data_IF_563322751262
#
_entry.id   IF_563322751262
#
_cell.length_a   1.000
_cell.length_b   1.000
_cell.length_c   1.000
_cell.angle_alpha   90.00
_cell.angle_beta   90.00
_cell.angle_gamma   90.00
#
_symmetry.space_group_name_H-M   'P 1'
#
loop_
_entity.id
_entity.type
_entity.pdbx_description
1 polymer ?
#
# COMPACT_ATOMS: atom_id res chain seq x y z
N UNK A 1 7.13 10.05 -23.22
CA UNK A 1 8.06 9.86 -22.34
C UNK A 1 7.85 9.67 -21.19
N UNK A 2 6.89 10.28 -20.09
CA UNK A 2 6.61 9.64 -18.74
C UNK A 2 6.38 8.52 -18.53
N UNK A 3 5.76 7.77 -19.46
CA UNK A 3 5.31 6.42 -18.99
C UNK A 3 6.93 4.88 -18.85
N UNK A 4 7.50 5.73 -20.44
CA UNK A 4 9.08 4.95 -19.75
C UNK A 4 9.94 5.21 -18.50
N UNK A 5 10.14 6.65 -18.55
CA UNK A 5 10.67 6.84 -16.83
C UNK A 5 10.05 6.23 -15.81
N UNK A 6 8.71 6.34 -16.03
CA UNK A 6 8.22 5.40 -14.57
C UNK A 6 8.57 3.71 -14.51
N UNK A 7 8.55 3.24 -16.01
CA UNK A 7 8.41 2.03 -15.79
C UNK A 7 10.38 1.87 -15.71
N UNK A 8 11.04 2.48 -16.00
CA UNK A 8 12.74 2.52 -15.65
C UNK A 8 12.85 2.60 -14.43
N UNK A 9 11.96 3.07 -13.59
CA UNK A 9 12.12 4.31 -12.19
C UNK A 9 11.65 2.63 -11.28
N UNK A 10 10.23 1.97 -11.55
CA UNK A 10 9.61 0.97 -10.58
C UNK A 10 11.19 -0.20 -10.87
N UNK A 11 11.45 -0.19 -12.08
CA UNK A 11 12.62 -1.68 -12.52
C UNK A 11 14.03 -1.21 -12.00
N UNK A 12 14.04 -0.21 -11.27
CA UNK A 12 15.63 0.34 -10.88
C UNK A 12 15.93 -0.30 -9.68
N UNK A 13 17.28 -0.69 -9.40
CA UNK A 13 17.47 -0.88 -7.98
C UNK A 13 17.43 -0.34 -6.76
N UNK A 14 17.01 1.23 -6.95
CA UNK A 14 16.94 2.18 -6.24
C UNK A 14 15.67 2.24 -5.67
N UNK A 15 14.34 1.47 -6.43
CA UNK A 15 12.56 1.95 -6.30
C UNK A 15 12.22 1.57 -5.09
N UNK A 16 12.92 -0.14 -4.29
CA UNK A 16 12.62 0.22 -3.09
C UNK A 16 12.59 1.02 -2.10
N UNK A 17 13.51 1.48 -2.13
CA UNK A 17 14.17 2.67 -0.98
C UNK A 17 13.48 3.92 -1.16
N UNK A 18 13.49 4.19 -2.35
CA UNK A 18 12.20 5.65 -3.30
C UNK A 18 10.87 5.20 -2.74
N UNK A 19 10.31 4.16 -2.50
CA UNK A 19 8.86 3.93 -2.47
C UNK A 19 8.94 3.92 -0.83
N UNK A 20 10.15 3.64 -0.29
CA UNK A 20 9.60 3.71 1.20
C UNK A 20 10.20 5.04 1.65
N UNK A 21 11.06 6.09 1.20
CA UNK A 21 11.27 7.39 1.48
C UNK A 21 10.27 7.85 0.91
N UNK A 22 9.29 7.58 0.36
CA UNK A 22 8.15 8.54 -0.25
C UNK A 22 6.60 8.01 0.85
N UNK A 23 6.60 6.71 1.19
CA UNK A 23 5.78 6.44 2.14
C UNK A 23 6.17 6.86 3.45
N UNK A 24 7.07 7.02 4.25
CA UNK A 24 7.81 7.75 5.36
C UNK A 24 7.02 8.76 5.60
N UNK A 25 6.83 9.87 4.98
CA UNK A 25 6.51 11.29 5.51
C UNK A 25 4.98 10.99 5.84
N UNK A 26 4.18 9.97 4.98
CA UNK A 26 2.74 9.71 4.82
C UNK A 26 2.55 8.95 6.30
N UNK A 27 3.49 7.70 6.66
CA UNK A 27 3.25 6.94 7.77
C UNK A 27 3.63 7.89 8.83
N UNK A 28 4.56 8.91 8.66
CA UNK A 28 4.86 9.55 10.25
C UNK A 28 3.97 10.51 10.58
N UNK A 29 2.88 11.22 9.84
CA UNK A 29 2.17 11.83 9.92
C UNK A 29 0.79 11.50 10.54
N UNK A 30 0.13 10.15 10.15
CA UNK A 30 -0.41 9.02 10.48
C UNK A 30 -0.07 8.18 12.10
N UNK A 31 1.36 7.93 12.08
CA UNK A 31 1.56 7.21 13.28
C UNK A 31 2.45 8.25 14.16
N UNK A 32 1.93 9.49 14.48
CA UNK A 32 2.01 10.24 15.44
C UNK A 32 3.01 9.89 16.71
N UNK A 33 1.95 9.04 17.15
CA UNK A 33 2.77 8.32 18.65
C UNK A 33 4.47 7.44 18.22
N UNK A 34 4.39 6.89 17.47
CA UNK A 34 5.79 6.30 16.70
C UNK A 34 5.09 4.52 17.40
N UNK A 35 4.00 4.44 17.03
CA UNK A 35 4.00 3.09 17.76
C UNK A 35 4.66 2.12 17.12
N UNK A 36 4.60 2.39 15.36
CA UNK A 36 5.18 1.50 14.27
C UNK A 36 3.73 0.38 13.50
N UNK A 37 2.46 0.87 13.92
CA UNK A 37 1.66 0.33 13.70
C UNK A 37 0.34 0.88 13.53
N UNK A 38 -0.94 1.03 12.96
CA UNK A 38 -2.21 1.38 13.06
C UNK A 38 -3.04 -0.08 13.22
N UNK A 39 -4.10 0.45 14.02
CA UNK A 39 -5.29 -0.88 14.18
C UNK A 39 -5.56 -1.38 12.37
N UNK A 40 -6.02 -2.14 12.41
CA UNK A 40 -7.09 -2.18 10.97
C UNK A 40 -8.39 -1.30 11.04
N UNK A 41 -8.94 -1.00 11.85
CA UNK A 41 -10.03 -0.14 11.68
C UNK A 41 -9.79 1.36 11.00
N UNK A 42 -8.01 1.59 12.01
CA UNK A 42 -7.71 2.98 11.42
C UNK A 42 -7.30 2.79 10.33
N UNK A 43 -6.60 1.78 9.74
CA UNK A 43 -5.77 1.52 8.44
C UNK A 43 -7.30 1.57 7.67
N UNK A 44 -8.18 1.39 7.83
CA UNK A 44 -9.69 0.56 6.66
C UNK A 44 -9.97 2.10 6.55
N UNK A 45 -10.32 3.18 7.61
CA UNK A 45 -10.40 4.51 7.24
C UNK A 45 -9.76 5.54 6.77
N UNK A 46 -8.09 5.19 7.03
CA UNK A 46 -7.50 6.05 6.17
C UNK A 46 -7.19 5.74 4.70
N UNK A 47 -7.39 4.12 4.72
CA UNK A 47 -7.61 3.51 2.93
C UNK A 47 -8.56 4.36 2.59
N UNK A 48 -9.83 4.19 2.59
CA UNK A 48 -11.05 4.57 2.29
C UNK A 48 -10.89 6.23 1.78
N UNK A 49 -10.20 7.21 2.47
CA UNK A 49 -9.88 8.31 2.60
C UNK A 49 -8.55 8.62 1.52
N UNK A 50 -7.83 7.76 1.73
CA UNK A 50 -6.53 8.00 0.41
C UNK A 50 -6.83 7.52 -0.98
N UNK A 51 -7.86 6.11 -1.39
CA UNK A 51 -8.03 5.73 -2.41
C UNK A 51 -9.25 6.15 -2.71
N UNK A 52 -10.02 7.05 -2.03
CA UNK A 52 -11.43 7.45 -2.27
C UNK A 52 -12.56 6.27 -2.36
N UNK A 53 -12.28 5.35 -1.93
CA UNK A 53 -12.83 4.14 -2.84
C UNK A 53 -13.62 3.59 -1.24
N UNK A 54 -14.90 3.76 -1.27
CA UNK A 54 -15.62 3.43 0.13
C UNK A 54 -15.72 1.50 0.22
N UNK A 55 -15.56 1.15 -0.70
CA UNK A 55 -15.30 -0.18 -0.95
C UNK A 55 -14.45 -1.09 -0.93
N UNK A 56 -13.12 -0.20 -0.35
CA UNK A 56 -11.80 -0.73 0.09
C UNK A 56 -11.69 -1.95 0.79
N UNK A 57 -12.43 -2.38 1.79
CA UNK A 57 -12.58 -2.60 2.87
C UNK A 57 -12.91 -4.52 2.04
N UNK A 58 -13.97 -4.36 1.08
CA UNK A 58 -14.18 -5.63 0.47
C UNK A 58 -13.10 -5.91 -0.25
N UNK A 59 -12.21 -5.55 -0.48
CA UNK A 59 -10.96 -6.31 -1.09
C UNK A 59 -10.11 -7.36 -0.71
N UNK A 60 -10.62 -7.64 0.62
CA UNK A 60 -9.57 -7.97 1.23
C UNK A 60 -8.20 -7.51 1.99
N UNK A 61 -7.91 -6.57 1.17
CA UNK A 61 -6.49 -5.78 1.11
C UNK A 61 -5.75 -5.94 2.64
N UNK A 62 -6.48 -5.82 3.74
CA UNK A 62 -6.46 -5.57 5.17
C UNK A 62 -5.85 -6.61 5.38
N UNK A 63 -6.59 -7.69 5.38
CA UNK A 63 -6.21 -9.15 5.89
C UNK A 63 -5.14 -9.67 4.95
N UNK A 64 -4.73 -9.18 3.61
CA UNK A 64 -4.00 -9.86 3.23
C UNK A 64 -2.31 -8.77 3.94
N UNK A 65 -2.56 -7.82 4.05
CA UNK A 65 -1.51 -6.93 4.66
C UNK A 65 -1.46 -7.48 6.21
N UNK A 66 -2.64 -8.35 7.10
CA UNK A 66 -2.35 -8.51 8.11
C UNK A 66 -2.26 -9.98 8.04
N UNK A 67 -1.79 -10.66 7.57
CA UNK A 67 -1.00 -11.85 7.13
C UNK A 67 -0.71 -13.10 8.52
N UNK A 68 -0.71 -12.47 9.59
CA UNK A 68 -0.90 -12.84 11.16
C UNK A 68 -2.18 -12.91 12.09
N UNK A 69 -2.91 -12.10 11.34
CA UNK A 69 -4.32 -11.78 12.10
C UNK A 69 -3.81 -11.04 13.74
N UNK A 70 -2.81 -9.99 13.48
CA UNK A 70 -2.70 -9.48 14.78
C UNK A 70 -3.19 -8.26 15.22
N UNK A 71 -4.45 -7.87 14.21
CA UNK A 71 -5.16 -6.67 14.39
C UNK A 71 -4.44 -5.46 13.88
N UNK A 72 -3.23 -5.85 13.53
CA UNK A 72 -2.11 -4.67 13.33
C UNK A 72 -1.76 -4.69 11.76
N UNK A 73 -1.75 -3.18 11.77
CA UNK A 73 -0.54 -2.91 9.82
C UNK A 73 0.49 -2.16 10.33
N UNK A 74 1.55 -2.46 9.72
CA UNK A 74 2.90 -1.76 9.75
C UNK A 74 3.12 -1.05 9.05
N UNK A 75 3.79 -0.17 9.58
CA UNK A 75 4.86 0.70 7.66
C UNK A 75 5.18 -0.51 6.64
N UNK A 76 5.98 -1.59 7.52
CA UNK A 76 6.64 -2.96 6.32
C UNK A 76 5.16 -2.93 5.53
N UNK A 77 3.93 -3.43 6.48
CA UNK A 77 2.67 -3.94 5.70
C UNK A 77 2.19 -3.39 4.54
N UNK A 78 2.70 -1.53 4.43
CA UNK A 78 2.24 -0.91 3.46
C UNK A 78 2.68 -0.92 2.77
N UNK A 79 4.32 -0.90 2.63
CA UNK A 79 4.66 -0.64 1.77
C UNK A 79 5.19 -2.24 0.73
N UNK A 80 4.97 -2.96 1.41
CA UNK A 80 4.90 -4.50 0.91
C UNK A 80 3.85 -4.56 -0.08
N UNK A 81 2.38 -3.89 0.29
CA UNK A 81 1.28 -4.15 -0.74
C UNK A 81 1.49 -3.38 -1.60
N UNK A 82 2.49 -1.86 -1.72
CA UNK A 82 2.58 -1.17 -3.00
C UNK A 82 3.60 -1.44 -3.38
N UNK A 83 4.19 -1.90 -3.06
CA UNK A 83 5.57 -2.49 -3.98
C UNK A 83 4.46 -3.61 -4.94
N UNK A 84 4.21 -4.56 -4.29
CA UNK A 84 3.15 -5.67 -5.05
C UNK A 84 2.65 -5.13 -6.29
N UNK A 85 2.22 -3.89 -5.63
CA UNK A 85 0.95 -3.28 -7.13
C UNK A 85 2.34 -2.40 -7.72
N UNK A 86 2.88 -2.21 -7.95
CA UNK A 86 3.97 -1.13 -8.97
C UNK A 86 4.96 -2.42 -9.36
N UNK A 87 5.35 -3.64 -8.78
CA UNK A 87 5.69 -4.72 -9.59
C UNK A 87 5.50 -5.53 -10.25
N UNK A 88 4.31 -6.41 -9.36
CA UNK A 88 4.08 -8.10 -9.76
C UNK A 88 3.05 -7.51 -11.55
N UNK A 89 3.20 -8.61 -12.54
CA UNK A 89 2.79 -8.59 -13.46
C UNK A 89 1.96 -9.64 -14.38
N UNK A 90 1.71 -10.80 -12.64
CA UNK A 90 0.70 -11.51 -13.59
C UNK A 90 -0.45 -12.21 -12.60
N UNK A 91 0.03 -11.59 -11.06
CA UNK A 91 -1.31 -11.81 -10.17
C UNK A 91 -2.42 -10.75 -9.84
N UNK A 92 -3.66 -11.02 -11.44
CA UNK A 92 -4.31 -10.12 -11.52
C UNK A 92 -5.65 -10.12 -9.74
N UNK A 93 -5.30 -11.04 -9.06
CA UNK A 93 -6.37 -11.66 -8.49
C UNK A 93 -6.05 -11.13 -7.03
N UNK A 94 -4.90 -10.86 -6.62
CA UNK A 94 -4.12 -10.62 -5.54
C UNK A 94 -4.84 -9.09 -4.92
N UNK A 95 -5.03 -9.17 -3.22
CA UNK A 95 -6.25 -7.86 -2.94
C UNK A 95 -4.96 -6.86 -2.67
N UNK A 96 -3.54 -7.11 -2.63
CA UNK A 96 -2.49 -5.75 -2.91
C UNK A 96 -3.04 -5.02 -4.11
N UNK A 97 -3.83 -5.75 -5.11
CA UNK A 97 -3.93 -4.49 -6.64
C UNK A 97 -5.21 -3.67 -6.40
N UNK A 98 -5.49 -3.75 -5.10
CA UNK A 98 -6.41 -2.37 -4.98
C UNK A 98 -5.60 -1.69 -3.79
N UNK A 99 -4.20 -1.42 -3.34
CA UNK A 99 -3.80 -0.73 -2.84
C UNK A 99 -3.62 0.69 -3.19
N UNK A 100 -4.79 1.38 -4.41
CA UNK A 100 -4.85 2.57 -5.08
C UNK A 100 -6.08 2.79 -4.53
N UNK A 101 -7.39 1.74 -4.67
CA UNK A 101 -8.61 1.67 -4.73
C UNK A 101 -8.60 1.09 -6.35
N UNK A 102 -10.15 0.55 -6.04
CA UNK A 102 -10.67 0.51 -7.22
C UNK A 102 -9.58 0.54 -8.95
N UNK A 103 -9.60 -0.26 -9.70
CA UNK A 103 -9.01 -0.37 -11.04
C UNK A 103 -9.85 0.23 -11.90
N UNK A 104 -8.83 1.27 -12.77
CA UNK A 104 -9.52 2.18 -13.82
C UNK A 104 -9.52 1.07 -15.29
N UNK A 105 -10.45 0.90 -15.53
CA UNK A 105 -10.52 0.19 -17.47
C UNK A 105 -9.60 0.70 -18.49
#
# INVERSE_FOLDING_TARGET
QYVQNAWLLIHSPNFEASLKESSQAFWEGIDREKKGYITIEEATKLGIRVTKDPNLQSTGIFEAMDEKNTGRITFEDTVRAQRFFFTDQDNTTHPFNYVRGKLVD
#
